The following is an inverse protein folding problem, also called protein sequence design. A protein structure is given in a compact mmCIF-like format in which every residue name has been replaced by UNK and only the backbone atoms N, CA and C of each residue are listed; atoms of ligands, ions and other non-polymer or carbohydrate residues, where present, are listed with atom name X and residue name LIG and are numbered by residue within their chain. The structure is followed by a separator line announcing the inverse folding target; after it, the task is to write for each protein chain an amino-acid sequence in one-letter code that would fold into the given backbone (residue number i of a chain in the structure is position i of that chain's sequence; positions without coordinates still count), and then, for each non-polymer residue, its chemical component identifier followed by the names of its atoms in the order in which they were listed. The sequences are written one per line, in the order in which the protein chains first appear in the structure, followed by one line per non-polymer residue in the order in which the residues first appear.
data_IF_244149516299
#
_entry.id   IF_244149516299
#
_cell.length_a   1.000
_cell.length_b   1.000
_cell.length_c   1.000
_cell.angle_alpha   90.00
_cell.angle_beta   90.00
_cell.angle_gamma   90.00
#
_symmetry.space_group_name_H-M   'P 1'
#
loop_
_entity.id
_entity.type
_entity.pdbx_description
1 polymer ?
#
# COMPACT_ATOMS: atom_id res chain seq x y z
N UNK A 1 -21.20 -7.38 6.01
CA UNK A 1 -20.98 -5.77 5.83
C UNK A 1 -19.88 -5.34 6.11
N UNK A 2 -18.61 -6.04 5.87
CA UNK A 2 -17.40 -5.26 6.90
C UNK A 2 -16.79 -3.99 6.09
N UNK A 3 -17.24 -3.92 4.84
CA UNK A 3 -16.91 -3.44 4.48
C UNK A 3 -17.84 -1.77 3.54
N UNK A 4 -18.97 -1.81 4.47
CA UNK A 4 -19.41 -1.17 4.34
C UNK A 4 -19.39 0.34 5.30
N UNK A 5 -19.71 1.62 5.55
CA UNK A 5 -20.34 2.46 4.15
C UNK A 5 -19.55 2.61 3.11
N UNK A 6 -20.03 1.74 1.33
CA UNK A 6 -19.12 2.27 0.65
C UNK A 6 -19.24 3.41 0.15
N UNK A 7 -18.42 4.50 0.63
CA UNK A 7 -18.71 5.74 -0.01
C UNK A 7 -17.13 6.17 -0.48
N UNK A 8 -16.80 6.94 -1.01
CA UNK A 8 -15.49 7.16 -1.41
C UNK A 8 -14.36 7.39 -0.80
N UNK A 9 -13.35 6.79 -0.75
CA UNK A 9 -11.96 7.49 0.35
C UNK A 9 -11.88 9.03 0.26
N UNK A 10 -11.32 9.19 1.49
CA UNK A 10 -11.29 10.67 1.88
C UNK A 10 -9.68 11.45 1.41
N UNK A 11 -8.90 9.98 1.16
CA UNK A 11 -7.12 10.33 0.58
C UNK A 11 -7.14 9.44 -0.71
N UNK A 12 -6.46 9.82 -1.51
CA UNK A 12 -5.91 8.91 -2.66
C UNK A 12 -5.14 7.52 -1.74
N UNK A 13 -3.84 8.37 -1.06
CA UNK A 13 -3.00 7.77 -0.13
C UNK A 13 -3.84 6.85 0.67
N UNK A 14 -3.20 5.50 0.88
CA UNK A 14 -4.29 4.51 1.71
C UNK A 14 -3.06 4.83 3.11
N UNK A 15 -4.08 4.44 4.23
CA UNK A 15 -4.07 4.38 5.86
C UNK A 15 -3.69 2.94 6.14
N UNK A 16 -2.98 2.31 6.44
CA UNK A 16 -2.71 1.57 7.35
C UNK A 16 -3.42 1.83 8.94
N UNK A 17 -4.13 0.78 9.21
CA UNK A 17 -4.96 0.79 10.69
C UNK A 17 -4.42 0.00 11.53
N UNK A 18 -3.16 -0.95 11.13
CA UNK A 18 -2.49 -2.02 11.96
C UNK A 18 -1.53 -1.85 11.69
N UNK A 19 -0.09 -2.15 12.40
CA UNK A 19 1.44 -2.42 11.79
C UNK A 19 1.82 -3.81 12.04
N UNK A 20 2.70 -4.50 11.77
CA UNK A 20 3.36 -5.23 12.37
C UNK A 20 3.66 -5.49 13.84
N UNK A 21 3.85 -6.62 14.21
CA UNK A 21 4.54 -6.93 15.45
C UNK A 21 5.97 -6.18 15.52
N UNK A 22 6.27 -6.21 16.96
CA UNK A 22 7.72 -6.08 17.01
C UNK A 22 9.22 -6.40 17.24
N UNK A 23 8.83 -7.99 16.39
CA UNK A 23 9.82 -8.93 16.22
C UNK A 23 10.98 -8.37 15.67
N UNK A 24 12.33 -8.79 15.64
CA UNK A 24 13.27 -8.84 15.34
C UNK A 24 13.85 -7.14 15.19
N UNK A 25 14.70 -7.14 14.10
CA UNK A 25 16.00 -6.01 14.47
C UNK A 25 14.85 -4.97 13.93
N UNK A 26 15.51 -3.32 14.63
CA UNK A 26 15.13 -2.02 13.92
C UNK A 26 14.42 -2.01 12.68
N UNK A 27 13.93 -1.33 11.86
CA UNK A 27 13.37 -1.32 11.04
C UNK A 27 12.22 -0.37 10.84
N UNK A 28 11.96 0.01 9.74
CA UNK A 28 10.81 0.87 8.74
C UNK A 28 9.87 -0.30 8.41
N UNK A 29 8.64 -0.39 8.70
CA UNK A 29 7.39 -1.50 8.28
C UNK A 29 6.23 -1.08 7.56
N UNK A 30 6.91 -0.31 6.76
CA UNK A 30 6.11 0.32 5.14
C UNK A 30 7.25 0.97 4.12
N UNK A 31 6.65 0.78 2.89
CA UNK A 31 6.95 1.31 2.03
C UNK A 31 6.35 1.77 0.98
N UNK A 32 6.41 2.19 -0.11
CA UNK A 32 5.37 3.06 -1.18
C UNK A 32 5.92 2.74 -2.83
N UNK A 33 5.23 2.30 -3.67
CA UNK A 33 5.32 2.60 -4.96
C UNK A 33 4.06 3.29 -5.84
N UNK A 34 4.49 2.92 -7.51
CA UNK A 34 3.64 3.46 -8.84
C UNK A 34 2.86 1.74 -9.17
N UNK A 35 1.89 1.69 -9.39
CA UNK A 35 1.00 0.42 -10.23
C UNK A 35 1.15 0.53 -11.55
N UNK A 36 2.51 -0.19 -12.15
CA UNK A 36 2.68 0.30 -13.45
C UNK A 36 1.31 -0.93 -14.01
N UNK A 37 1.78 -2.10 -14.57
CA UNK A 37 1.15 -2.91 -14.84
C UNK A 37 0.69 -4.61 -14.44
N UNK A 38 0.50 -5.54 -15.38
CA UNK A 38 0.92 -6.54 -15.34
C UNK A 38 1.49 -7.12 -16.14
N UNK A 39 2.03 -8.54 -15.93
CA UNK A 39 2.23 -9.20 -16.68
C UNK A 39 2.21 -11.15 -16.24
N UNK A 40 3.48 -11.89 -16.51
CA UNK A 40 3.67 -12.94 -16.06
C UNK A 40 5.12 -13.62 -15.86
N UNK A 41 5.18 -14.34 -14.94
CA UNK A 41 6.69 -14.81 -14.78
C UNK A 41 6.83 -16.61 -15.14
N UNK A 42 7.68 -17.06 -15.18
CA UNK A 42 7.63 -18.62 -15.12
C UNK A 42 8.86 -18.41 -14.12
N UNK A 43 8.32 -19.44 -12.69
CA UNK A 43 9.12 -19.40 -11.63
C UNK A 43 9.46 -20.57 -11.08
N UNK A 44 10.39 -21.51 -10.65
CA UNK A 44 10.48 -22.54 -9.84
C UNK A 44 9.65 -22.91 -8.68
N UNK A 45 8.33 -23.81 -8.65
CA UNK A 45 7.63 -23.73 -7.65
C UNK A 45 8.32 -24.65 -6.19
N UNK A 46 8.48 -23.62 -5.04
CA UNK A 46 9.02 -23.46 -4.03
C UNK A 46 8.47 -23.60 -3.05
N UNK A 47 7.03 -24.01 -3.15
CA UNK A 47 6.28 -24.71 -2.42
C UNK A 47 6.62 -26.17 -1.72
N UNK A 48 7.15 -26.22 -0.43
CA UNK A 48 7.55 -27.85 0.13
C UNK A 48 6.36 -28.54 0.06
N UNK A 49 6.32 -29.37 -0.14
CA UNK A 49 5.42 -30.81 -0.40
C UNK A 49 4.36 -30.19 -1.36
N UNK A 50 4.57 -29.67 -2.15
CA UNK A 50 3.96 -29.58 -3.46
C UNK A 50 4.27 -30.71 -4.39
N UNK A 51 3.20 -30.73 -5.36
CA UNK A 51 3.17 -32.16 -5.74
C UNK A 51 4.29 -31.53 -7.59
N UNK A 52 4.23 -30.43 -7.27
CA UNK A 52 5.01 -29.66 -8.79
C UNK A 52 6.24 -29.04 -8.02
N UNK A 53 6.69 -29.65 -7.01
CA UNK A 53 7.86 -28.62 -6.21
C UNK A 53 9.03 -28.71 -7.36
N UNK A 54 9.95 -27.92 -7.45
CA UNK A 54 10.93 -27.78 -8.25
C UNK A 54 10.87 -27.51 -10.06
N UNK A 55 9.12 -27.90 -10.08
CA UNK A 55 9.21 -27.83 -11.14
C UNK A 55 8.32 -26.49 -11.83
N UNK A 56 8.50 -25.80 -13.29
CA UNK A 56 8.17 -24.62 -13.44
C UNK A 56 6.91 -24.48 -13.07
N UNK A 57 6.33 -23.14 -13.07
CA UNK A 57 5.32 -22.90 -12.34
C UNK A 57 4.85 -21.55 -13.48
N UNK A 58 3.45 -20.91 -14.03
CA UNK A 58 3.43 -19.59 -14.37
C UNK A 58 2.67 -19.48 -13.64
N UNK A 59 2.99 -17.81 -13.06
CA UNK A 59 2.56 -17.00 -12.04
C UNK A 59 2.18 -15.47 -12.31
N UNK A 60 0.53 -15.28 -12.52
CA UNK A 60 0.24 -13.72 -13.19
C UNK A 60 0.96 -12.56 -11.92
N UNK A 61 1.81 -10.94 -12.00
CA UNK A 61 2.27 -10.50 -11.44
C UNK A 61 1.64 -9.42 -11.76
N UNK A 62 2.13 -8.20 -10.76
CA UNK A 62 1.85 -6.88 -10.99
C UNK A 62 3.01 -6.28 -10.74
N UNK A 63 3.21 -5.31 -10.99
CA UNK A 63 5.08 -5.04 -12.10
C UNK A 63 4.12 -3.17 -11.24
N UNK A 64 5.20 -2.88 -10.31
CA UNK A 64 5.23 -1.90 -9.37
C UNK A 64 6.17 -0.87 -9.27
N UNK A 65 6.45 0.27 -9.96
CA UNK A 65 7.78 0.91 -9.86
C UNK A 65 7.74 1.42 -7.82
N UNK A 66 9.05 1.39 -7.62
CA UNK A 66 9.19 1.82 -6.51
C UNK A 66 10.40 2.87 -6.22
N UNK A 67 10.41 3.37 -6.36
CA UNK A 67 11.65 4.73 -6.24
C UNK A 67 11.90 4.96 -5.22
N UNK A 68 13.08 5.31 -4.55
CA UNK A 68 13.48 5.50 -3.40
C UNK A 68 12.95 6.39 -2.83
N UNK A 69 12.61 6.16 -1.20
CA UNK A 69 11.62 7.19 -0.38
C UNK A 69 12.12 8.03 0.61
N UNK A 70 11.58 9.16 0.67
CA UNK A 70 12.17 9.67 1.56
C UNK A 70 11.76 9.99 2.89
N UNK A 71 12.68 10.41 4.15
CA UNK A 71 11.92 11.18 5.33
C UNK A 71 12.04 12.22 5.61
N UNK A 72 10.84 12.99 5.70
CA UNK A 72 10.37 14.26 6.67
C UNK A 72 10.76 14.79 7.65
N UNK A 73 10.10 13.37 8.43
CA UNK A 73 10.15 14.05 9.80
C UNK A 73 9.96 12.43 10.81
N UNK A 74 10.61 12.51 12.06
CA UNK A 74 10.21 11.37 12.97
C UNK A 74 9.52 12.07 13.93
N UNK A 75 8.12 11.22 14.49
CA UNK A 75 6.99 11.71 15.27
C UNK A 75 7.03 10.57 15.87
N UNK A 76 7.07 10.92 17.18
CA UNK A 76 7.01 9.92 18.70
C UNK A 76 5.77 10.49 18.74
N UNK A 77 5.00 9.11 19.72
CA UNK A 77 3.56 8.99 20.06
C UNK A 77 3.67 8.90 21.76
N UNK A 78 2.34 9.54 22.70
CA UNK A 78 2.43 8.99 24.06
C UNK A 78 1.51 8.04 23.98
N UNK A 79 1.09 7.40 25.21
CA UNK A 79 0.35 6.47 25.64
C UNK A 79 -0.94 7.34 26.45
N UNK A 80 -1.59 8.14 26.43
CA UNK A 80 -2.53 8.86 26.81
C UNK A 80 -3.91 7.85 27.53
N UNK A 81 -4.69 8.12 28.75
CA UNK A 81 -6.13 7.22 28.84
C UNK A 81 -6.78 7.46 27.70
N UNK A 82 -6.53 8.26 26.70
CA UNK A 82 -7.74 8.43 25.08
C UNK A 82 -7.05 7.75 24.35
N UNK A 83 -5.74 6.65 24.61
CA UNK A 83 -4.86 6.50 23.71
C UNK A 83 -3.72 6.67 23.21
N UNK A 84 -3.28 6.49 21.83
CA UNK A 84 -2.06 6.94 21.18
C UNK A 84 -2.12 8.47 20.94
N UNK A 85 -1.03 9.47 21.22
CA UNK A 85 -1.02 10.81 20.52
C UNK A 85 -0.07 11.40 20.29
N UNK A 86 0.23 12.21 19.10
CA UNK A 86 1.66 12.58 19.17
C UNK A 86 1.91 14.01 19.70
N UNK A 87 3.26 13.50 20.36
CA UNK A 87 3.74 13.85 21.37
C UNK A 87 4.66 15.12 20.55
N UNK A 88 5.69 14.95 19.93
CA UNK A 88 6.62 15.30 19.23
C UNK A 88 6.81 15.12 17.97
N UNK A 89 7.88 15.90 16.84
CA UNK A 89 7.90 16.39 15.50
C UNK A 89 9.60 16.52 15.26
N UNK A 90 10.09 15.62 14.96
CA UNK A 90 11.65 16.34 14.55
C UNK A 90 11.86 16.10 13.03
N UNK A 91 11.63 17.25 11.99
CA UNK A 91 11.68 17.49 10.91
C UNK A 91 13.34 17.16 10.37
N UNK A 92 13.61 17.15 8.68
CA UNK A 92 14.67 17.09 8.27
C UNK A 92 14.96 18.99 7.84
N UNK A 93 16.27 18.87 8.32
CA UNK A 93 16.58 20.22 7.72
C UNK A 93 16.46 20.28 5.95
N UNK A 94 16.75 19.77 5.42
CA UNK A 94 17.23 19.88 3.97
C UNK A 94 16.35 18.85 3.51
N UNK A 95 15.22 19.14 3.40
CA UNK A 95 14.17 18.26 2.45
C UNK A 95 14.26 18.04 0.67
N UNK A 96 13.85 17.30 0.32
CA UNK A 96 13.61 17.36 -1.28
C UNK A 96 12.34 18.57 -1.79
N UNK A 97 13.14 19.42 -2.40
CA UNK A 97 12.72 20.78 -3.25
C UNK A 97 11.11 20.48 -3.80
N UNK A 98 10.80 19.38 -4.36
CA UNK A 98 9.53 19.16 -4.39
C UNK A 98 8.54 19.10 -3.27
N UNK A 99 8.94 18.74 -2.30
CA UNK A 99 8.40 18.35 -0.90
C UNK A 99 7.05 20.04 -0.26
N UNK A 100 7.49 20.85 -1.33
CA UNK A 100 6.53 22.09 -0.79
C UNK A 100 5.57 22.01 -1.48
N UNK A 101 5.71 21.31 -2.60
CA UNK A 101 3.95 21.29 -2.98
C UNK A 101 2.91 20.24 -2.30
N UNK A 102 3.48 19.68 -1.41
CA UNK A 102 2.55 18.45 -0.34
C UNK A 102 2.32 19.53 1.11
N UNK A 103 3.61 19.61 1.48
CA UNK A 103 3.45 20.60 3.03
C UNK A 103 4.63 21.78 2.60
N UNK A 104 3.85 22.29 3.59
CA UNK A 104 4.76 23.84 4.14
C UNK A 104 5.79 23.24 5.53
N UNK A 105 7.14 23.14 4.87
CA UNK A 105 7.96 22.95 6.40
C UNK A 105 7.87 23.86 7.21
N UNK A 106 7.91 23.37 8.43
CA UNK A 106 7.95 24.58 9.89
C UNK A 106 9.30 24.98 9.44
N UNK A 107 9.39 25.85 10.33
CA UNK A 107 10.46 27.22 10.42
C UNK A 107 11.30 26.76 11.97
N UNK A 108 12.19 26.29 11.40
CA UNK A 108 13.22 26.64 12.70
C UNK A 108 13.37 26.51 14.26
N UNK A 109 12.63 25.08 14.84
CA UNK A 109 13.24 24.79 16.31
C UNK A 109 13.48 23.16 16.39
N UNK A 110 14.21 22.45 15.35
CA UNK A 110 14.44 21.00 15.09
C UNK A 110 15.56 20.78 16.29
N UNK A 111 16.56 21.25 16.44
CA UNK A 111 17.06 21.10 17.91
C UNK A 111 16.20 20.96 19.14
N UNK A 112 15.03 21.79 19.51
CA UNK A 112 14.39 21.81 20.63
C UNK A 112 13.53 20.84 20.67
N UNK A 113 13.10 20.05 19.07
CA UNK A 113 12.43 19.01 19.53
C UNK A 113 12.98 18.24 19.58
N UNK A 114 14.48 17.91 18.99
CA UNK A 114 14.81 16.93 19.39
C UNK A 114 15.38 16.59 21.04
N UNK A 115 15.41 17.77 21.23
CA UNK A 115 16.18 17.56 22.97
C UNK A 115 14.76 17.13 23.91
N UNK A 116 13.36 17.57 23.28
CA UNK A 116 12.03 17.50 23.74
C UNK A 116 11.65 15.58 23.52
N UNK A 117 12.38 14.99 22.37
CA UNK A 117 12.02 13.60 21.97
C UNK A 117 12.91 13.10 22.57
N UNK A 118 14.35 13.41 23.18
CA UNK A 118 15.12 13.00 24.21
C UNK A 118 14.96 12.90 25.69
N UNK A 119 14.28 13.96 26.07
CA UNK A 119 13.71 13.73 27.23
C UNK A 119 12.59 12.84 27.61
N UNK A 120 11.46 12.88 26.38
CA UNK A 120 10.71 11.71 26.71
C UNK A 120 10.66 10.43 26.55
N UNK A 121 11.76 10.50 25.91
CA UNK A 121 12.20 9.05 25.94
C UNK A 121 12.96 8.47 27.28
N UNK A 122 14.08 9.66 27.95
CA UNK A 122 14.49 8.97 29.04
C UNK A 122 13.48 9.07 30.26
N UNK A 123 12.52 9.95 30.45
CA UNK A 123 10.93 9.73 31.14
C UNK A 123 10.46 8.46 30.75
N UNK A 124 10.59 7.55 29.91
CA UNK A 124 9.53 6.59 29.37
C UNK A 124 8.26 6.81 29.17
N UNK A 125 8.15 8.35 28.23
CA UNK A 125 6.75 8.79 28.03
C UNK A 125 6.53 8.44 26.00
N UNK A 126 7.51 7.87 25.77
CA UNK A 126 7.86 7.31 23.88
C UNK A 126 7.00 5.64 24.14
N UNK A 127 5.50 5.85 23.47
CA UNK A 127 5.28 4.31 23.33
C UNK A 127 5.48 3.93 21.60
N UNK A 128 5.10 4.95 20.85
CA UNK A 128 5.46 4.62 19.27
C UNK A 128 6.04 5.20 18.78
N UNK A 129 7.20 5.16 17.89
CA UNK A 129 7.86 5.78 16.72
C UNK A 129 7.46 5.31 15.45
N UNK A 130 7.55 6.68 14.67
CA UNK A 130 6.90 6.69 13.12
C UNK A 130 7.84 7.76 12.21
N UNK A 131 8.06 7.32 11.31
CA UNK A 131 8.43 8.01 10.18
C UNK A 131 7.43 9.00 9.40
N UNK A 132 7.43 10.44 8.97
CA UNK A 132 6.61 10.76 8.29
C UNK A 132 7.34 10.91 6.74
N UNK A 133 7.33 9.80 6.24
CA UNK A 133 7.62 9.64 4.83
C UNK A 133 7.10 10.14 3.22
N UNK A 134 7.77 10.13 2.27
CA UNK A 134 7.16 10.65 1.31
C UNK A 134 7.83 10.23 -0.06
N UNK A 135 6.67 10.11 -1.17
CA UNK A 135 7.26 9.47 -2.24
C UNK A 135 8.26 10.66 -2.94
N UNK A 136 9.34 10.60 -4.50
CA UNK A 136 9.65 11.31 -5.31
C UNK A 136 8.61 10.65 -6.63
N UNK A 137 7.59 11.22 -6.90
CA UNK A 137 7.07 11.13 -8.27
C UNK A 137 8.00 11.18 -9.49
N UNK A 138 8.63 13.00 -9.06
CA UNK A 138 9.32 12.83 -10.35
C UNK A 138 10.67 12.39 -10.72
N UNK A 139 11.09 11.43 -9.77
CA UNK A 139 11.92 10.04 -10.71
C UNK A 139 11.06 9.10 -11.42
N UNK A 140 9.91 9.14 -11.36
CA UNK A 140 8.83 8.06 -12.09
C UNK A 140 8.20 8.60 -13.56
N UNK A 141 8.80 8.88 -14.79
CA UNK A 141 8.52 9.84 -15.97
C UNK A 141 7.35 9.21 -16.56
N UNK A 142 6.67 7.91 -16.14
CA UNK A 142 5.46 7.29 -16.23
C UNK A 142 4.10 7.79 -15.58
N UNK A 143 4.43 8.80 -14.55
CA UNK A 143 3.20 9.18 -13.34
C UNK A 143 4.00 10.78 -13.50
N UNK A 144 2.23 11.51 -14.35
CA UNK A 144 2.37 12.58 -14.94
C UNK A 144 2.87 13.80 -13.26
N UNK A 145 2.19 13.49 -12.18
CA UNK A 145 2.23 14.48 -11.02
C UNK A 145 3.95 14.37 -10.65
N UNK A 146 4.11 15.38 -10.59
CA UNK A 146 4.95 16.33 -9.44
C UNK A 146 5.18 16.14 -7.57
N UNK A 147 4.01 16.29 -7.33
CA UNK A 147 3.28 16.70 -6.03
C UNK A 147 4.11 15.44 -5.14
N UNK A 148 4.48 15.37 -4.17
CA UNK A 148 4.87 14.09 -3.61
C UNK A 148 3.31 13.37 -3.08
N UNK A 149 3.40 11.86 -2.50
CA UNK A 149 2.72 11.34 -1.57
C UNK A 149 3.03 11.74 -0.05
N UNK A 150 2.58 12.28 0.98
CA UNK A 150 3.37 12.11 2.13
C UNK A 150 2.07 10.65 3.14
N UNK A 151 2.97 10.12 3.66
CA UNK A 151 2.52 8.76 4.44
C UNK A 151 3.20 8.77 5.71
N UNK A 152 2.61 8.34 7.03
CA UNK A 152 3.40 7.74 8.26
C UNK A 152 3.68 6.25 8.04
N UNK A 153 4.69 5.94 8.04
CA UNK A 153 5.12 4.56 8.07
C UNK A 153 5.48 4.39 9.87
N UNK A 154 5.17 3.03 10.31
CA UNK A 154 5.83 2.90 11.40
C UNK A 154 7.45 2.63 12.10
N UNK A 155 8.14 2.20 13.28
CA UNK A 155 9.10 1.99 12.91
C UNK A 155 9.11 0.97 14.16
N UNK A 156 9.52 -0.19 13.62
CA UNK A 156 9.40 -1.84 14.83
C UNK A 156 10.56 -2.53 15.05
N UNK A 157 10.47 -3.02 15.98
CA UNK A 157 11.68 -3.86 15.98
C UNK A 157 12.24 -3.40 17.44
N UNK A 158 13.63 -4.29 18.17
CA UNK A 158 14.31 -3.69 18.92
C UNK A 158 14.08 -2.99 20.29
N UNK A 159 14.43 -2.21 20.82
CA UNK A 159 13.87 -1.13 22.02
C UNK A 159 13.17 -0.43 21.59
N UNK A 160 12.45 1.10 22.51
CA UNK A 160 11.58 2.13 21.55
C UNK A 160 12.95 2.98 21.54
N UNK A 161 13.77 2.73 22.46
CA UNK A 161 15.16 3.79 22.36
C UNK A 161 16.14 3.31 21.18
N UNK A 162 16.20 2.07 20.46
CA UNK A 162 16.69 1.61 19.21
C UNK A 162 16.50 2.13 17.67
N UNK A 163 14.88 2.24 18.19
CA UNK A 163 13.81 2.96 17.44
C UNK A 163 14.12 4.19 17.10
N UNK A 164 14.57 5.15 18.26
CA UNK A 164 14.38 6.13 18.29
C UNK A 164 15.71 6.52 17.19
N UNK A 165 16.79 6.32 17.90
CA UNK A 165 18.36 6.42 17.10
C UNK A 165 18.03 6.09 15.53
N UNK A 166 17.54 4.90 15.38
CA UNK A 166 17.21 4.66 14.21
C UNK A 166 16.57 5.27 13.00
N UNK A 167 15.30 5.98 13.57
CA UNK A 167 14.34 7.10 12.81
C UNK A 167 15.32 8.22 12.60
N UNK A 168 16.11 8.70 14.08
CA UNK A 168 16.86 10.02 13.61
C UNK A 168 18.37 9.82 12.32
N UNK A 169 18.76 8.38 12.87
CA UNK A 169 20.12 8.44 12.06
C UNK A 169 19.21 8.42 10.26
N UNK A 170 18.66 7.48 9.91
CA UNK A 170 17.58 7.80 8.83
C UNK A 170 17.66 9.23 8.27
N UNK A 171 16.99 10.18 9.36
CA UNK A 171 16.42 11.58 8.67
C UNK A 171 17.57 12.40 8.85
N UNK A 172 18.84 12.32 9.60
CA UNK A 172 20.32 12.88 9.33
C UNK A 172 20.87 12.55 7.63
N UNK A 173 20.75 11.17 7.70
CA UNK A 173 21.38 10.25 6.66
C UNK A 173 20.59 11.16 5.43
N UNK A 174 19.89 12.32 5.04
CA UNK A 174 19.27 12.54 3.85
C UNK A 174 17.66 11.93 3.67
N UNK A 175 17.17 11.42 4.83
CA UNK A 175 15.79 10.37 4.48
C UNK A 175 15.85 9.37 3.41
N UNK A 176 16.39 8.97 2.88
CA UNK A 176 16.81 8.38 1.82
C UNK A 176 16.60 7.03 2.07
N UNK A 177 15.53 6.37 1.58
CA UNK A 177 15.43 4.54 2.04
C UNK A 177 15.16 4.10 0.81
N UNK A 178 14.99 2.71 -0.03
CA UNK A 178 15.08 2.07 -0.83
C UNK A 178 14.37 0.82 -0.58
N UNK A 179 13.12 -0.14 -1.48
CA UNK A 179 12.90 -0.93 -1.15
C UNK A 179 13.24 -2.41 -0.44
N UNK A 180 14.39 -2.24 -0.78
CA UNK A 180 15.08 -3.35 -0.17
C UNK A 180 15.67 -3.48 1.51
N UNK A 181 15.67 -2.17 1.71
CA UNK A 181 15.99 -1.71 3.51
C UNK A 181 14.79 -2.19 4.28
N UNK A 182 13.48 -2.43 3.21
CA UNK A 182 12.40 -2.90 4.46
C UNK A 182 12.05 -4.16 3.59
N UNK A 183 11.79 -4.76 2.69
CA UNK A 183 11.42 -6.05 2.02
C UNK A 183 12.35 -6.90 1.51
N UNK A 184 12.50 -7.95 1.52
CA UNK A 184 13.18 -8.95 1.04
C UNK A 184 12.29 -10.18 -0.10
N UNK A 185 12.53 -10.45 -1.44
CA UNK A 185 12.30 -11.72 -2.28
C UNK A 185 11.88 -12.60 -1.64
N UNK A 186 10.76 -13.37 -1.38
CA UNK A 186 9.89 -14.27 -1.35
C UNK A 186 9.16 -14.18 -0.02
N UNK A 187 8.96 -13.35 0.71
CA UNK A 187 8.61 -12.49 1.90
C UNK A 187 6.90 -11.90 1.58
N UNK A 188 6.51 -12.07 2.53
CA UNK A 188 4.63 -11.86 2.09
C UNK A 188 4.83 -10.38 3.19
N UNK A 189 3.82 -9.74 1.90
CA UNK A 189 3.51 -7.96 2.54
C UNK A 189 2.28 -7.96 2.22
N UNK A 190 1.41 -7.32 3.09
CA UNK A 190 -0.06 -6.62 2.68
C UNK A 190 0.24 -4.96 1.85
N UNK A 191 -0.50 -5.25 0.76
CA UNK A 191 -0.92 -4.02 -0.38
C UNK A 191 -1.80 -3.40 -0.34
N UNK A 192 -1.59 -2.14 0.27
CA UNK A 192 -3.11 -1.46 0.56
C UNK A 192 -2.86 -0.14 -0.35
N UNK A 193 -4.34 -0.02 -1.03
CA UNK A 193 -4.58 1.00 -2.17
C UNK A 193 -5.93 1.26 -2.09
N UNK A 194 -6.24 2.67 -3.30
CA UNK A 194 -7.62 3.18 -3.84
C UNK A 194 -8.21 2.55 -4.38
N UNK A 195 -8.89 1.47 -4.68
CA UNK A 195 -9.52 0.83 -6.24
C UNK A 195 -9.88 1.29 -6.81
N UNK A 196 -9.59 0.66 -8.43
CA UNK A 196 -10.55 1.60 -9.74
C UNK A 196 -11.44 1.79 -9.64
N UNK A 197 -12.22 3.50 -9.45
CA UNK A 197 -13.22 4.35 -9.29
C UNK A 197 -14.52 3.98 -10.22
N UNK A 198 -15.52 3.19 -9.77
CA UNK A 198 -16.70 3.26 -11.15
C UNK A 198 -17.91 3.61 -10.92
N UNK A 199 -18.10 5.14 -10.25
CA UNK A 199 -18.95 5.87 -10.27
C UNK A 199 -19.99 5.38 -9.30
N UNK A 200 -21.34 5.77 -9.58
CA UNK A 200 -22.75 5.27 -8.77
C UNK A 200 -22.72 4.10 -10.10
N UNK A 201 -23.23 2.76 -8.83
CA UNK A 201 -23.53 1.70 -9.69
C UNK A 201 -24.90 1.18 -8.82
N UNK A 202 -25.65 0.14 -10.14
CA UNK A 202 -26.68 -0.60 -9.35
C UNK A 202 -26.58 -1.80 -8.46
N UNK A 203 -27.54 -2.01 -8.00
CA UNK A 203 -27.34 -2.94 -6.74
C UNK A 203 -26.60 -4.28 -7.54
N UNK A 204 -27.07 -4.72 -8.51
CA UNK A 204 -26.38 -5.48 -9.29
C UNK A 204 -24.78 -5.72 -9.38
N UNK A 205 -24.33 -4.90 -10.31
CA UNK A 205 -22.93 -4.35 -10.36
C UNK A 205 -22.42 -4.22 -8.60
N UNK A 206 -22.97 -3.72 -7.84
CA UNK A 206 -22.18 -2.98 -6.55
C UNK A 206 -22.45 -4.40 -5.91
N UNK A 207 -23.61 -5.23 -5.46
CA UNK A 207 -23.93 -5.83 -4.39
C UNK A 207 -23.97 -7.51 -4.72
N UNK A 208 -24.21 -7.56 -6.19
CA UNK A 208 -23.97 -9.33 -6.83
C UNK A 208 -25.59 -9.45 -6.39
N UNK A 209 -26.58 -8.61 -6.41
CA UNK A 209 -27.93 -9.46 -6.73
C UNK A 209 -28.06 -9.65 -8.36
N UNK A 210 -29.05 -10.79 -8.20
CA UNK A 210 -29.50 -11.06 -9.17
C UNK A 210 -30.38 -10.27 -10.28
N UNK A 211 -30.11 -9.99 -11.27
CA UNK A 211 -31.06 -9.48 -12.62
C UNK A 211 -32.52 -10.12 -12.32
N UNK A 212 -33.44 -9.06 -12.45
CA UNK A 212 -35.00 -10.09 -12.82
C UNK A 212 -34.83 -11.17 -14.02
N UNK A 213 -35.43 -12.51 -14.11
CA UNK A 213 -35.37 -13.60 -14.66
C UNK A 213 -36.29 -13.82 -15.77
N UNK A 214 -36.35 -14.47 -16.52
CA UNK A 214 -37.17 -15.06 -17.31
C UNK A 214 -38.65 -14.06 -17.81
N UNK A 215 -39.99 -14.30 -17.51
CA UNK A 215 -41.19 -12.97 -17.66
C UNK A 215 -40.80 -11.86 -17.18
N UNK A 216 -40.44 -11.61 -15.55
CA UNK A 216 -40.12 -10.82 -15.01
C UNK A 216 -39.43 -9.60 -15.44
N UNK A 217 -37.96 -9.96 -15.76
CA UNK A 217 -37.04 -9.24 -16.75
C UNK A 217 -37.76 -8.63 -18.02
N UNK A 218 -38.92 -8.79 -18.60
CA UNK A 218 -39.70 -8.15 -19.99
C UNK A 218 -40.74 -7.05 -19.17
N UNK A 219 -40.60 -7.11 -17.81
CA UNK A 219 -42.24 -6.35 -17.44
C UNK A 219 -41.64 -5.03 -16.90
N UNK A 220 -40.33 -4.61 -17.40
CA UNK A 220 -39.87 -3.08 -16.95
C UNK A 220 -38.96 -2.97 -15.79
N UNK A 221 -38.91 -3.73 -15.42
CA UNK A 221 -37.43 -4.14 -14.30
C UNK A 221 -36.76 -5.68 -14.78
N UNK A 222 -35.56 -5.12 -14.89
CA UNK A 222 -34.31 -5.67 -15.24
C UNK A 222 -33.19 -5.93 -14.74
N UNK A 223 -33.16 -4.44 -13.63
CA UNK A 223 -31.80 -4.70 -12.59
C UNK A 223 -32.23 -4.08 -11.22
N UNK A 224 -33.26 -4.14 -11.15
CA UNK A 224 -34.03 -3.83 -9.83
C UNK A 224 -34.30 -4.53 -8.67
N UNK A 225 -34.24 -4.63 -6.84
CA UNK A 225 -34.65 -5.63 -6.46
C UNK A 225 -36.01 -6.19 -6.17
N UNK A 226 -36.05 -6.72 -5.25
CA UNK A 226 -37.69 -7.18 -5.49
C UNK A 226 -38.57 -6.27 -4.42
N UNK A 227 -38.17 -6.28 -3.30
CA UNK A 227 -38.52 -5.21 -2.33
C UNK A 227 -37.21 -4.61 -1.63
N UNK A 228 -37.69 -3.57 -0.90
CA UNK A 228 -36.86 -2.98 0.30
C UNK A 228 -36.74 -3.56 2.03
N UNK A 229 -37.51 -4.57 2.25
CA UNK A 229 -37.82 -4.75 3.47
C UNK A 229 -39.18 -5.39 3.90
N UNK A 230 -39.23 -5.84 5.00
CA UNK A 230 -40.59 -6.67 5.21
C UNK A 230 -41.69 -4.95 6.13
N UNK A 231 -42.99 -5.24 5.90
CA UNK A 231 -43.86 -4.65 6.67
C UNK A 231 -43.29 -3.78 7.85
N UNK A 232 -42.86 -4.83 8.96
CA UNK A 232 -42.29 -4.16 9.91
C UNK A 232 -40.75 -4.82 10.41
N UNK A 233 -39.89 -3.94 10.47
CA UNK A 233 -40.32 -2.64 11.06
C UNK A 233 -40.40 -1.45 9.85
N UNK A 234 -41.22 -0.72 9.58
CA UNK A 234 -41.38 0.22 8.77
C UNK A 234 -40.03 1.65 8.01
N UNK A 235 -39.10 0.69 7.94
CA UNK A 235 -37.63 1.68 7.24
C UNK A 235 -37.30 0.74 6.98
N UNK A 236 -36.37 1.16 5.39
CA UNK A 236 -35.10 0.52 5.00
C UNK A 236 -33.99 0.28 5.92
N UNK A 237 -34.05 -0.89 5.95
CA UNK A 237 -32.62 -1.47 6.69
C UNK A 237 -31.22 -0.97 5.88
N UNK A 238 -30.06 -0.40 6.63
CA UNK A 238 -29.06 -0.01 5.72
C UNK A 238 -28.23 -1.59 5.12
N UNK A 239 -28.81 -2.80 5.47
CA UNK A 239 -28.14 -3.34 5.11
C UNK A 239 -29.13 -4.36 3.77
N UNK A 240 -30.17 -3.41 3.14
CA UNK A 240 -30.69 -3.92 2.06
C UNK A 240 -29.26 -3.09 0.88
N UNK A 241 -29.04 -4.00 0.06
CA UNK A 241 -28.66 -3.72 -1.20
C UNK A 241 -29.16 -2.54 -2.37
N UNK A 242 -28.78 -1.30 -1.96
CA UNK A 242 -29.26 -0.52 -2.89
C UNK A 242 -27.75 0.16 -3.59
N UNK A 243 -28.80 1.29 -4.69
CA UNK A 243 -27.49 1.89 -5.40
C UNK A 243 -27.04 2.68 -4.21
N UNK A 244 -25.31 3.29 -5.14
CA UNK A 244 -24.27 3.83 -4.50
C UNK A 244 -23.14 3.93 -5.24
N UNK A 245 -22.18 5.15 -4.68
CA UNK A 245 -20.73 5.02 -5.04
C UNK A 245 -19.85 3.11 -5.26
N UNK A 246 -19.69 2.77 -6.05
CA UNK A 246 -18.44 1.58 -5.70
C UNK A 246 -17.19 1.72 -6.32
N UNK A 247 -16.31 1.11 -6.03
CA UNK A 247 -14.85 1.59 -6.43
C UNK A 247 -14.32 2.95 -5.58
N UNK A 248 -13.03 3.19 -5.81
CA UNK A 248 -12.18 4.68 -5.14
C UNK A 248 -12.84 4.32 -3.72
N UNK A 249 -12.63 3.42 -3.15
CA UNK A 249 -12.52 2.84 -1.79
C UNK A 249 -10.92 2.23 -1.59
N UNK A 250 -10.84 2.67 -0.06
CA UNK A 250 -9.28 1.91 0.01
C UNK A 250 -9.51 0.31 0.93
N UNK A 251 -8.72 -0.38 -0.11
CA UNK A 251 -8.42 -2.20 0.16
C UNK A 251 -6.99 -1.97 0.91
N UNK A 252 -7.01 -2.92 1.74
CA UNK A 252 -5.95 -3.70 2.53
C UNK A 252 -6.25 -5.34 2.08
N UNK A 253 -5.30 -5.47 0.56
CA UNK A 253 -5.41 -6.63 0.37
C UNK A 253 -4.00 -7.52 0.98
N UNK A 254 -3.85 -8.43 1.95
CA UNK A 254 -3.37 -9.08 2.85
C UNK A 254 -2.41 -10.34 2.31
N UNK A 255 -1.39 -10.81 2.74
CA UNK A 255 -0.20 -11.83 2.00
C UNK A 255 0.02 -12.05 0.69
N UNK A 256 -0.11 -11.05 0.43
CA UNK A 256 1.10 -10.92 -1.55
C UNK A 256 2.11 -11.08 -0.80
N UNK A 257 2.49 -12.29 -1.75
CA UNK A 257 4.28 -12.82 -2.18
C UNK A 257 4.34 -11.62 -2.77
N UNK A 258 5.91 -11.40 -2.64
CA UNK A 258 6.70 -10.45 -3.23
C UNK A 258 7.81 -11.37 -3.68
N UNK A 259 7.90 -11.62 -5.54
CA UNK A 259 8.81 -12.21 -5.91
C UNK A 259 9.91 -12.36 -6.57
N UNK A 260 10.13 -10.96 -6.97
CA UNK A 260 11.53 -10.68 -7.21
C UNK A 260 10.98 -8.37 -7.09
N UNK A 261 12.26 -8.29 -7.06
CA UNK A 261 12.28 -6.48 -7.27
C UNK A 261 14.01 -6.38 -7.47
N UNK A 262 13.91 -5.46 -8.35
CA UNK A 262 15.13 -4.79 -8.83
C UNK A 262 14.81 -3.54 -9.72
N UNK A 263 16.73 -2.82 -10.07
CA UNK A 263 16.61 -1.73 -10.70
C UNK A 263 16.75 -1.73 -12.14
N UNK A 264 16.77 -2.88 -13.22
CA UNK A 264 16.74 -3.57 -14.12
C UNK A 264 15.82 -2.84 -15.30
N UNK A 265 15.71 -2.42 -16.50
CA UNK A 265 14.76 -2.38 -17.08
C UNK A 265 14.37 -3.52 -17.83
N UNK A 266 14.54 -4.88 -17.10
CA UNK A 266 14.44 -6.05 -18.17
C UNK A 266 12.71 -6.94 -17.48
N UNK A 267 11.86 -5.84 -16.94
CA UNK A 267 10.49 -6.10 -16.58
C UNK A 267 9.04 -5.29 -17.69
N UNK A 268 9.96 -4.20 -18.31
CA UNK A 268 9.52 -3.75 -19.44
C UNK A 268 8.35 -4.36 -20.25
N UNK A 269 7.42 -4.10 -20.90
CA UNK A 269 6.42 -5.16 -21.72
C UNK A 269 6.70 -4.29 -23.24
N UNK A 270 7.10 -5.00 -24.31
CA UNK A 270 7.27 -4.53 -25.53
C UNK A 270 5.84 -3.31 -25.89
N UNK A 271 6.48 -2.33 -26.46
CA UNK A 271 5.39 -1.10 -26.30
C UNK A 271 4.84 -0.24 -25.13
N UNK A 272 5.50 -0.91 -24.15
CA UNK A 272 5.36 -0.23 -22.80
C UNK A 272 3.69 -0.68 -22.07
N UNK A 273 3.91 -0.45 -20.86
CA UNK A 273 2.58 -0.62 -19.98
C UNK A 273 1.55 0.04 -20.87
N UNK A 274 0.35 -0.52 -21.20
CA UNK A 274 -0.46 0.26 -22.01
C UNK A 274 -1.45 1.20 -20.31
N UNK A 275 -1.46 2.90 -21.14
CA UNK A 275 -1.90 3.80 -20.20
C UNK A 275 -0.92 3.96 -19.23
N UNK A 276 0.20 3.18 -18.57
CA UNK A 276 1.06 3.63 -17.56
C UNK A 276 2.85 3.94 -19.20
N UNK A 277 3.18 3.44 -19.27
CA UNK A 277 4.41 3.55 -20.38
C UNK A 277 5.80 2.94 -19.98
N UNK A 278 6.89 3.45 -19.94
CA UNK A 278 7.91 1.95 -19.86
C UNK A 278 8.46 2.12 -18.44
N UNK A 279 9.08 1.63 -17.80
CA UNK A 279 9.94 1.12 -16.57
C UNK A 279 11.35 1.71 -16.68
N UNK A 280 11.70 2.49 -16.22
CA UNK A 280 12.96 3.21 -15.85
C UNK A 280 14.03 2.94 -14.97
N UNK A 281 13.22 2.39 -13.67
CA UNK A 281 13.88 2.41 -12.62
C UNK A 281 13.51 1.15 -11.71
N UNK A 282 13.95 1.15 -10.48
CA UNK A 282 13.03 0.39 -9.32
C UNK A 282 12.08 0.11 -8.93
N UNK A 283 11.61 -1.33 -9.41
CA UNK A 283 10.60 -1.79 -9.43
C UNK A 283 10.36 -3.07 -8.36
N UNK A 284 9.34 -3.96 -8.26
CA UNK A 284 8.85 -4.59 -7.40
C UNK A 284 8.10 -5.61 -8.28
N UNK A 285 7.67 -7.33 -8.21
CA UNK A 285 7.23 -7.65 -8.92
C UNK A 285 6.18 -8.58 -7.55
N UNK A 286 5.18 -8.39 -7.66
CA UNK A 286 3.89 -8.73 -6.86
C UNK A 286 3.56 -9.86 -7.48
N UNK A 287 3.13 -10.98 -6.26
CA UNK A 287 2.47 -11.94 -7.11
C UNK A 287 0.55 -11.63 -7.37
N UNK A 288 0.46 -11.70 -8.12
CA UNK A 288 -1.33 -11.72 -8.75
C UNK A 288 -1.64 -10.66 -8.65
N UNK A 289 -3.20 -9.89 -8.16
CA UNK A 289 -3.35 -8.38 -8.10
C UNK A 289 -2.78 -7.65 -7.47
N UNK A 290 -3.24 -6.24 -8.07
CA UNK A 290 -2.59 -5.03 -7.02
C UNK A 290 -3.99 -4.27 -7.10
N UNK A 291 -4.50 -3.59 -5.92
CA UNK A 291 -5.99 -3.01 -5.49
C UNK A 291 -5.34 -1.32 -6.13
N UNK A 292 -6.06 -1.23 -7.48
CA UNK A 292 -5.73 0.42 -8.17
C UNK A 292 -5.59 0.28 -9.47
N UNK A 293 -5.70 1.49 -10.07
CA UNK A 293 -5.31 1.56 -11.56
C UNK A 293 -3.85 1.82 -11.49
N UNK A 294 -3.46 1.70 -12.70
CA UNK A 294 -2.02 2.06 -13.18
C UNK A 294 -2.05 3.85 -12.94
N UNK A 295 -0.50 4.09 -12.52
CA UNK A 295 -0.14 4.94 -11.66
C UNK A 295 -0.68 5.27 -10.60
N UNK A 296 -1.79 4.34 -9.71
CA UNK A 296 -2.29 4.76 -8.13
C UNK A 296 -0.90 4.39 -7.67
N UNK A 297 -0.87 5.26 -6.32
CA UNK A 297 0.52 5.15 -5.12
C UNK A 297 -0.49 3.79 -4.90
N UNK A 298 0.19 2.67 -4.16
CA UNK A 298 0.33 1.39 -3.41
C UNK A 298 0.98 1.66 -2.08
N UNK A 299 0.70 1.18 -0.99
CA UNK A 299 1.67 0.62 0.27
C UNK A 299 1.45 -0.31 0.55
N UNK A 300 2.97 -0.47 0.79
CA UNK A 300 3.25 -2.17 1.19
C UNK A 300 3.84 -1.63 2.64
N UNK A 301 3.44 -3.17 3.58
CA UNK A 301 3.59 -3.47 4.88
C UNK A 301 3.89 -4.95 4.73
N UNK A 302 5.26 -5.27 5.99
CA UNK A 302 5.01 -6.51 6.16
C UNK A 302 3.94 -7.18 6.69
N UNK A 303 3.36 -8.57 5.99
CA UNK A 303 2.47 -9.24 5.95
C UNK A 303 1.75 -9.41 7.75
N UNK A 304 0.93 -8.85 8.51
CA UNK A 304 0.58 -8.79 9.31
C UNK A 304 -0.04 -10.50 10.03
N UNK A 305 -0.54 -10.82 9.27
CA UNK A 305 -0.82 -12.43 9.52
C UNK A 305 -0.37 -12.94 8.34
N UNK A 306 0.76 -13.87 7.91
CA UNK A 306 0.85 -14.84 7.10
C UNK A 306 0.51 -16.22 7.64
N UNK A 307 0.13 -16.53 6.44
CA UNK A 307 -0.20 -18.06 6.48
C UNK A 307 0.81 -19.33 6.43
N UNK A 308 1.75 -18.46 5.89
CA UNK A 308 3.25 -19.72 5.44
C UNK A 308 4.33 -18.82 5.99
N UNK A 309 5.21 -19.74 5.83
CA UNK A 309 6.28 -19.01 6.46
C UNK A 309 6.86 -18.74 4.69
N UNK A 310 7.72 -17.58 4.86
CA UNK A 310 8.40 -16.79 3.73
C UNK A 310 9.30 -17.86 3.67
N UNK A 311 9.76 -17.73 1.91
CA UNK A 311 10.22 -18.93 1.42
C UNK A 311 11.44 -17.86 0.20
N UNK A 312 12.63 -17.72 0.65
CA UNK A 312 13.22 -16.42 0.24
C UNK A 312 13.61 -16.39 -1.10
N UNK A 313 14.30 -15.49 -1.44
CA UNK A 313 14.74 -15.58 -3.47
C UNK A 313 14.04 -16.30 -4.16
N UNK A 314 12.71 -16.67 -4.42
CA UNK A 314 12.49 -17.30 -5.20
C UNK A 314 12.55 -17.46 -6.41
N UNK A 315 13.14 -18.49 -7.37
CA UNK A 315 14.07 -18.91 -8.35
C UNK A 315 13.04 -18.57 -9.76
N UNK A 316 12.97 -17.12 -9.98
CA UNK A 316 12.53 -16.34 -11.44
C UNK A 316 13.46 -16.83 -12.39
N UNK A 317 12.48 -18.06 -14.01
CA UNK A 317 13.27 -18.49 -14.70
C UNK A 317 13.39 -17.66 -15.96
N UNK A 318 12.42 -16.74 -15.79
CA UNK A 318 11.38 -15.81 -16.88
C UNK A 318 10.54 -15.15 -16.94
N UNK A 319 11.06 -13.42 -16.98
CA UNK A 319 9.34 -12.28 -17.17
C UNK A 319 9.31 -12.26 -18.35
N UNK A 320 7.73 -12.39 -18.56
CA UNK A 320 7.36 -12.19 -20.01
C UNK A 320 7.21 -10.47 -19.92
N UNK A 321 8.55 -10.03 -21.20
CA UNK A 321 8.46 -8.79 -21.89
C UNK A 321 7.39 -8.64 -23.37
N UNK A 322 6.85 -9.94 -23.55
CA UNK A 322 5.54 -10.22 -24.55
C UNK A 322 4.22 -8.65 -24.80
N UNK A 323 4.16 -7.74 -25.95
CA UNK A 323 3.12 -6.37 -25.99
C UNK A 323 2.09 -7.19 -24.97
N UNK A 324 1.85 -6.13 -24.38
CA UNK A 324 0.49 -6.14 -23.88
C UNK A 324 -1.21 -5.77 -24.77
N UNK A 325 -0.47 -5.24 -25.66
CA UNK A 325 -1.31 -5.04 -27.37
C UNK A 325 -1.13 -5.98 -28.05
N UNK A 326 -2.17 -6.93 -27.85
CA UNK A 326 -2.32 -8.27 -29.30
C UNK A 326 -2.00 -7.77 -30.65
#
# INVERSE_FOLDING_TARGET
MGFSPRKRAQSVVPRFGSWPDDDGQVGLQGFAGYKAGMSHVVMIDDQANSATEGMETTVPVTVVETPPMRVAAVRAYENTAYGKRPLTEVWAENAHPDLDRAVSLPDGAQDENRDTLTAALEDGSVDDVRVVSYTVPAEVPSVPRKKPDVMENRVGGGTIGDRVEFALDLLDAEGAFEFGDVFRAGEFLDVAGVTKGKGLQGPVKRWGVQKRKGKHARQGWRRRIGNLGPWNPSRVRSTVPQQGQTGYHQRTELNKRLLEFGDEDDVTVDGGFPNYGEIEGPYALIEGSVPGPEKRLVRFRPAVRPNQSPRLDPEVRHVSTASNQG
#
